data_IF_014546497057
#
_entry.id   IF_014546497057
#
_cell.length_a   1.000
_cell.length_b   1.000
_cell.length_c   1.000
_cell.angle_alpha   90.00
_cell.angle_beta   90.00
_cell.angle_gamma   90.00
#
_symmetry.space_group_name_H-M   'P 1'
#
loop_
_entity.id
_entity.type
_entity.pdbx_description
1 polymer ?
#
# COMPACT_ATOMS: atom_id res chain seq x y z
N UNK A 1 -0.07 -3.41 -20.49
CA UNK A 1 -1.03 -3.09 -19.13
C UNK A 1 -2.01 -1.99 -20.02
N UNK A 2 -3.28 -2.38 -18.84
CA UNK A 2 -4.67 -1.73 -19.45
C UNK A 2 -4.49 -0.05 -18.68
N UNK A 3 -4.94 0.22 -19.25
CA UNK A 3 -5.82 1.89 -18.38
C UNK A 3 -6.25 1.46 -17.00
N UNK A 4 -6.74 0.47 -16.90
CA UNK A 4 -7.03 0.28 -14.78
C UNK A 4 -6.04 -0.08 -14.73
N UNK A 5 -4.55 -0.80 -15.19
CA UNK A 5 -3.41 -1.07 -14.29
C UNK A 5 -3.00 0.22 -13.94
N UNK A 6 -2.63 1.25 -14.78
CA UNK A 6 -1.99 2.58 -14.98
C UNK A 6 -2.73 3.43 -13.74
N UNK A 7 -4.37 3.55 -13.32
CA UNK A 7 -4.60 4.00 -11.93
C UNK A 7 -4.32 3.54 -10.96
N UNK A 8 -4.84 2.18 -11.05
CA UNK A 8 -4.43 1.33 -9.88
C UNK A 8 -2.59 1.57 -9.52
N UNK A 9 -1.96 1.70 -10.19
CA UNK A 9 -0.38 1.89 -9.52
C UNK A 9 -0.49 3.75 -9.57
N UNK A 10 -1.45 4.10 -9.90
CA UNK A 10 -1.37 5.36 -9.48
C UNK A 10 -1.87 5.47 -7.92
N UNK A 11 -2.54 5.04 -7.46
CA UNK A 11 -3.23 5.16 -6.47
C UNK A 11 -1.90 4.65 -5.57
N UNK A 12 -1.62 3.30 -5.62
CA UNK A 12 -0.31 3.02 -5.00
C UNK A 12 0.48 4.18 -4.77
N UNK A 13 0.75 4.70 -5.94
CA UNK A 13 1.88 5.70 -5.54
C UNK A 13 1.47 7.14 -4.56
N UNK A 14 0.23 7.60 -4.79
CA UNK A 14 -0.36 8.58 -4.04
C UNK A 14 -0.18 7.94 -2.46
N UNK A 15 -0.82 6.86 -2.18
CA UNK A 15 -0.60 6.31 -0.97
C UNK A 15 0.31 6.36 -0.69
N UNK A 16 1.40 5.61 -1.55
CA UNK A 16 2.77 5.24 -0.46
C UNK A 16 3.41 6.79 -0.42
N UNK A 17 3.41 8.11 -0.59
CA UNK A 17 3.76 9.16 -0.92
C UNK A 17 2.87 9.88 0.58
N UNK A 18 1.73 9.76 0.38
CA UNK A 18 0.91 9.98 2.04
C UNK A 18 1.74 9.37 3.14
N UNK A 19 1.71 8.05 2.77
CA UNK A 19 2.60 7.04 4.33
C UNK A 19 3.81 7.83 4.47
N UNK A 20 4.64 7.96 3.02
CA UNK A 20 6.11 8.70 3.58
C UNK A 20 5.79 10.16 4.50
N UNK A 21 5.00 10.54 4.45
CA UNK A 21 4.55 12.09 5.08
C UNK A 21 4.58 11.97 6.10
N UNK A 22 3.63 10.35 6.95
CA UNK A 22 3.24 10.26 8.06
C UNK A 22 4.57 9.97 8.72
N UNK A 23 5.34 8.92 8.32
CA UNK A 23 6.79 8.08 8.27
C UNK A 23 7.59 9.34 9.03
N UNK A 24 7.53 10.32 7.59
CA UNK A 24 8.84 11.71 8.26
C UNK A 24 8.59 12.20 9.46
N UNK A 25 7.14 12.24 10.32
CA UNK A 25 6.70 12.54 11.59
C UNK A 25 7.25 11.48 12.65
N UNK A 26 8.26 10.33 12.29
CA UNK A 26 8.90 9.61 13.32
C UNK A 26 7.39 8.97 14.22
N UNK A 27 7.97 7.76 14.85
CA UNK A 27 7.77 6.35 15.86
C UNK A 27 6.81 7.59 17.07
N UNK A 28 7.55 8.62 17.39
CA UNK A 28 6.62 8.95 18.85
C UNK A 28 5.10 9.63 18.18
N UNK A 29 4.95 10.70 17.41
CA UNK A 29 4.11 11.12 16.82
C UNK A 29 3.10 9.96 16.07
N UNK A 30 3.40 8.92 15.75
CA UNK A 30 2.89 7.55 15.27
C UNK A 30 2.27 7.19 16.56
N UNK A 31 2.92 6.64 17.64
CA UNK A 31 2.58 5.86 18.39
C UNK A 31 1.63 7.00 20.02
N UNK A 32 1.39 7.95 19.42
CA UNK A 32 0.48 9.26 20.30
C UNK A 32 -0.39 9.65 19.81
N UNK A 33 -0.78 9.25 18.41
CA UNK A 33 -1.99 9.74 17.85
C UNK A 33 -2.98 8.15 17.04
N UNK A 34 -3.95 8.39 17.72
CA UNK A 34 -4.36 7.39 16.97
C UNK A 34 -5.50 7.60 15.58
N UNK A 35 -5.64 8.99 15.09
CA UNK A 35 -5.79 9.32 13.81
C UNK A 35 -4.83 9.13 12.80
N UNK A 36 -3.16 8.99 13.40
CA UNK A 36 -2.13 8.49 12.73
C UNK A 36 -2.06 7.56 12.33
N UNK A 37 -2.11 6.93 13.08
CA UNK A 37 -2.19 4.84 13.16
C UNK A 37 -3.25 4.60 12.10
N UNK A 38 -4.58 5.54 12.42
CA UNK A 38 -5.60 4.54 11.58
C UNK A 38 -5.59 5.22 10.23
N UNK A 39 -4.81 6.61 10.17
CA UNK A 39 -4.32 6.86 8.66
C UNK A 39 -4.00 5.90 8.19
N UNK A 40 -2.56 5.67 8.79
CA UNK A 40 -1.51 4.67 8.03
C UNK A 40 -1.82 3.09 7.94
N UNK A 41 -3.08 2.49 8.55
CA UNK A 41 -2.98 1.24 8.72
C UNK A 41 -3.81 1.37 7.09
N UNK A 42 -4.83 2.51 6.87
CA UNK A 42 -6.00 2.82 5.64
C UNK A 42 -4.87 2.81 4.44
N UNK A 43 -3.75 3.38 4.58
CA UNK A 43 -2.52 3.28 3.29
C UNK A 43 -2.39 2.45 3.00
N UNK A 44 -1.80 1.57 4.12
CA UNK A 44 -1.35 0.48 4.32
C UNK A 44 -2.22 -0.68 3.23
N UNK A 45 -3.48 -0.39 3.21
CA UNK A 45 -4.90 -1.22 3.16
C UNK A 45 -4.81 -1.23 1.62
N UNK A 46 -5.11 -0.08 1.24
CA UNK A 46 -5.34 0.67 0.43
C UNK A 46 -3.75 0.46 -1.34
N UNK A 47 -3.01 0.50 -0.81
CA UNK A 47 -1.22 -0.11 -1.45
C UNK A 47 -1.56 -1.58 -1.34
N UNK A 48 -2.24 -2.48 -0.98
CA UNK A 48 -2.28 -3.57 -0.77
C UNK A 48 -2.91 -4.12 -1.75
N UNK A 49 -4.42 -3.56 -1.51
CA UNK A 49 -5.55 -3.74 -2.38
C UNK A 49 -5.50 -3.54 -3.90
N UNK A 50 -5.18 -2.23 -4.06
CA UNK A 50 -3.99 -1.95 -6.07
C UNK A 50 -3.13 -3.23 -6.05
N UNK A 51 -1.76 -3.47 -5.49
CA UNK A 51 -0.93 -3.77 -5.52
C UNK A 51 -1.17 -5.64 -6.26
N UNK A 52 -2.51 -5.80 -5.45
CA UNK A 52 -3.05 -7.37 -5.35
C UNK A 52 -3.94 -7.14 -6.56
N UNK A 53 -4.84 -6.26 -7.15
CA UNK A 53 -5.63 -6.24 -8.17
C UNK A 53 -4.28 -5.95 -9.51
N UNK A 54 -3.40 -5.55 -9.57
CA UNK A 54 -2.15 -5.47 -10.52
C UNK A 54 -1.68 -6.60 -10.63
N UNK A 55 -1.72 -7.63 -9.44
CA UNK A 55 -1.00 -8.86 -9.58
C UNK A 55 -1.85 -9.42 -10.54
N UNK A 56 -2.81 -9.95 -9.86
CA UNK A 56 -4.26 -10.80 -10.55
C UNK A 56 -4.08 -10.65 -11.87
N UNK A 57 -4.06 -8.97 -12.45
CA UNK A 57 -4.47 -8.28 -13.78
C UNK A 57 -2.94 -9.10 -14.49
N UNK A 58 -2.16 -8.90 -14.00
CA UNK A 58 -0.73 -9.62 -14.60
C UNK A 58 -0.45 -11.15 -14.55
N UNK A 59 -1.46 -12.05 -14.26
CA UNK A 59 -1.37 -13.56 -13.83
C UNK A 59 -0.25 -13.96 -12.62
N UNK A 60 0.26 -12.76 -11.92
CA UNK A 60 0.73 -13.17 -10.82
C UNK A 60 0.91 -13.13 -9.64
N UNK A 61 0.71 -14.56 -9.09
CA UNK A 61 -0.02 -14.81 -7.60
C UNK A 61 1.36 -14.30 -6.31
N UNK A 62 0.89 -12.78 -5.92
CA UNK A 62 1.53 -11.90 -5.50
C UNK A 62 2.02 -12.59 -3.97
N UNK A 63 0.93 -13.33 -3.32
CA UNK A 63 0.99 -14.19 -2.39
C UNK A 63 1.07 -15.22 -2.31
N UNK A 64 1.64 -15.85 -3.27
CA UNK A 64 1.84 -17.51 -3.84
C UNK A 64 3.57 -17.22 -3.77
N UNK A 65 3.74 -16.13 -4.00
CA UNK A 65 5.03 -15.81 -4.17
C UNK A 65 5.64 -15.08 -2.84
N UNK A 66 5.10 -14.33 -2.14
CA UNK A 66 5.55 -14.38 -1.04
C UNK A 66 5.50 -16.17 0.42
N UNK A 67 4.72 -16.73 0.03
CA UNK A 67 4.35 -17.52 0.52
C UNK A 67 5.73 -18.95 0.78
N UNK A 68 6.44 -18.99 0.07
CA UNK A 68 7.23 -19.69 -0.46
C UNK A 68 8.64 -19.08 -0.09
N UNK A 69 8.47 -17.91 0.05
CA UNK A 69 10.16 -17.41 1.18
C UNK A 69 9.62 -17.74 2.71
N UNK A 70 9.15 -18.60 3.39
CA UNK A 70 9.21 -19.13 4.49
C UNK A 70 9.45 -20.75 4.53
#
# INVERSE_FOLDING_TARGET
MSRADDLRIADVLEAAQQLATLVAGGRGAFDTDWMRQRATERLLEIIGEASNAVGESAGIDVFGMYAKLR
#
